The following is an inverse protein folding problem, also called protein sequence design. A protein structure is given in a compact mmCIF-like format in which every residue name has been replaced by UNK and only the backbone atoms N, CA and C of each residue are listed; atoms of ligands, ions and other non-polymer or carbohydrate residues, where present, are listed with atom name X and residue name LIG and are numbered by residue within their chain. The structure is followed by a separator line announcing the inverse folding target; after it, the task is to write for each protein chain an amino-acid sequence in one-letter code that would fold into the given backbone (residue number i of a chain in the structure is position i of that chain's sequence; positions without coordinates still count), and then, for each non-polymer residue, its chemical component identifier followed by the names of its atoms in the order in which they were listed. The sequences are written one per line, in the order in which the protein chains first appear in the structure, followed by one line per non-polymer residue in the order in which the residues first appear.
data_IF_563961021594
#
_entry.id   IF_563961021594
#
_cell.length_a   1.000
_cell.length_b   1.000
_cell.length_c   1.000
_cell.angle_alpha   90.00
_cell.angle_beta   90.00
_cell.angle_gamma   90.00
#
_symmetry.space_group_name_H-M   'P 1'
#
loop_
_entity.id
_entity.type
_entity.pdbx_description
1 polymer ?
#
# COMPACT_ATOMS: atom_id res chain seq x y z
N UNK A 1 -14.80 12.04 -0.52
CA UNK A 1 -14.89 10.11 -0.72
C UNK A 1 -13.37 10.17 -0.03
N UNK A 2 -13.24 8.72 0.27
CA UNK A 2 -11.80 8.70 0.64
C UNK A 2 -11.05 8.56 -0.22
N UNK A 3 -9.93 9.38 -0.51
CA UNK A 3 -8.78 8.85 -1.48
C UNK A 3 -7.33 8.83 -0.92
N UNK A 4 -6.22 7.90 -1.35
CA UNK A 4 -4.90 7.85 -1.10
C UNK A 4 -4.47 9.37 -1.19
N UNK A 5 -3.96 9.72 -0.53
CA UNK A 5 -3.41 10.75 -0.08
C UNK A 5 -2.04 11.13 -0.06
N UNK A 6 -0.85 10.32 0.48
CA UNK A 6 0.48 10.19 0.04
C UNK A 6 0.90 8.52 0.38
N UNK A 7 1.66 8.39 -0.68
CA UNK A 7 2.30 7.02 0.16
C UNK A 7 3.79 7.14 -0.28
N UNK A 8 4.41 7.17 1.15
CA UNK A 8 6.37 6.66 1.12
C UNK A 8 7.00 5.49 1.17
N UNK A 9 6.50 5.21 -0.44
CA UNK A 9 7.59 3.78 -0.32
C UNK A 9 8.61 3.65 -0.68
N UNK A 10 9.46 4.97 -1.11
CA UNK A 10 10.79 5.02 -1.49
C UNK A 10 12.04 4.94 -0.38
N UNK A 11 11.26 4.95 0.48
CA UNK A 11 12.30 4.88 1.93
C UNK A 11 13.38 6.57 2.08
N UNK A 12 14.09 5.76 3.02
CA UNK A 12 15.21 6.94 2.71
C UNK A 12 16.77 6.29 2.76
N UNK A 13 17.60 6.71 2.89
CA UNK A 13 19.14 6.32 2.73
C UNK A 13 19.21 5.07 3.42
N UNK A 14 19.89 4.10 2.83
CA UNK A 14 19.83 2.95 2.97
C UNK A 14 20.66 2.72 4.57
N UNK A 15 22.15 3.64 4.59
CA UNK A 15 22.99 4.14 5.46
C UNK A 15 22.95 4.88 6.51
N UNK A 16 22.38 6.29 6.08
CA UNK A 16 22.60 7.61 6.96
C UNK A 16 20.98 7.53 7.25
N UNK A 17 19.90 6.94 6.60
CA UNK A 17 18.90 7.69 6.95
C UNK A 17 17.94 6.03 7.67
N UNK A 18 16.57 5.91 7.48
CA UNK A 18 16.01 5.05 8.40
C UNK A 18 15.46 3.66 6.86
N UNK A 19 16.00 3.32 5.99
CA UNK A 19 16.33 2.69 4.80
C UNK A 19 14.44 2.58 4.49
N UNK A 20 14.01 1.07 4.64
CA UNK A 20 12.81 1.09 4.52
C UNK A 20 11.56 1.44 5.96
N UNK A 21 12.18 1.70 7.24
CA UNK A 21 11.52 1.69 8.15
C UNK A 21 10.50 2.62 8.58
N UNK A 22 10.53 4.27 7.82
CA UNK A 22 10.47 5.47 7.59
C UNK A 22 9.02 5.08 6.38
N UNK A 23 8.22 4.10 6.12
CA UNK A 23 7.38 4.06 5.15
C UNK A 23 6.20 4.35 5.34
N UNK A 24 5.07 4.75 4.80
CA UNK A 24 3.69 5.01 5.40
C UNK A 24 2.74 5.19 4.22
N UNK A 25 1.17 4.79 4.41
CA UNK A 25 0.77 5.36 3.22
C UNK A 25 -0.51 5.71 4.28
N UNK A 26 -0.96 7.63 3.31
CA UNK A 26 -1.96 7.98 4.00
C UNK A 26 -3.12 7.99 3.17
N UNK A 27 -4.20 8.41 4.17
CA UNK A 27 -5.48 8.48 3.28
C UNK A 27 -6.47 9.47 4.03
N UNK A 28 -7.00 10.32 2.95
CA UNK A 28 -7.92 11.34 3.24
C UNK A 28 -9.31 11.14 3.19
N UNK A 29 -9.79 12.21 4.44
CA UNK A 29 -11.15 11.86 3.90
C UNK A 29 -11.77 13.28 3.34
N UNK A 30 -11.83 13.37 1.59
CA UNK A 30 -12.11 14.52 0.82
C UNK A 30 -13.37 14.26 0.47
N UNK A 31 -14.41 14.10 0.85
CA UNK A 31 -15.84 14.36 1.01
C UNK A 31 -16.25 15.80 1.95
N UNK A 32 -17.00 16.06 2.16
CA UNK A 32 -17.95 17.21 3.01
C UNK A 32 -18.79 16.74 4.01
N UNK A 33 -18.60 15.41 4.21
CA UNK A 33 -19.05 14.63 6.01
C UNK A 33 -18.10 13.65 6.37
N UNK A 34 -18.31 13.90 7.80
CA UNK A 34 -17.77 12.37 8.61
C UNK A 34 -17.90 10.97 8.01
N UNK A 35 -16.63 10.46 7.56
CA UNK A 35 -16.29 9.11 7.33
C UNK A 35 -15.95 8.38 8.49
N UNK A 36 -16.09 6.85 8.70
CA UNK A 36 -15.54 6.15 9.54
C UNK A 36 -14.62 5.47 8.86
N UNK A 37 -13.43 5.32 9.42
CA UNK A 37 -11.86 4.52 9.39
C UNK A 37 -12.51 3.39 9.19
N UNK A 38 -13.49 2.45 10.04
CA UNK A 38 -13.61 1.09 10.70
C UNK A 38 -13.56 0.29 9.30
N UNK A 39 -13.02 -0.73 9.23
CA UNK A 39 -12.97 -1.95 7.83
C UNK A 39 -12.84 -1.08 6.72
N UNK A 40 -12.00 0.20 6.77
CA UNK A 40 -11.24 0.56 5.28
C UNK A 40 -10.37 -0.69 5.28
N UNK A 41 -10.12 -1.18 4.21
CA UNK A 41 -9.03 -2.06 3.81
C UNK A 41 -8.25 -1.19 2.83
N UNK A 42 -6.82 -1.95 3.33
CA UNK A 42 -5.24 -1.46 1.91
C UNK A 42 -4.91 -2.82 1.77
N UNK A 43 -4.79 -2.39 0.50
CA UNK A 43 -4.12 -3.56 -0.10
C UNK A 43 -2.91 -2.74 -0.83
N UNK A 44 -1.84 -3.90 -1.13
CA UNK A 44 -0.68 -3.94 -2.13
C UNK A 44 -1.51 -4.71 -3.59
N UNK A 45 -1.61 -4.48 -4.29
CA UNK A 45 -2.10 -5.01 -5.90
C UNK A 45 -0.80 -5.89 -6.01
N UNK A 46 -1.21 -7.04 -6.60
CA UNK A 46 -0.05 -8.09 -7.03
C UNK A 46 -0.12 -7.94 -8.26
N UNK A 47 1.04 -8.19 -9.09
CA UNK A 47 1.38 -8.27 -10.38
C UNK A 47 2.59 -8.80 -10.92
N UNK A 48 3.12 -8.86 -12.05
CA UNK A 48 4.11 -9.12 -12.95
C UNK A 48 5.29 -8.25 -12.30
N UNK A 49 6.13 -8.55 -12.11
CA UNK A 49 7.74 -7.68 -11.24
C UNK A 49 8.81 -8.02 -12.06
N UNK A 50 8.55 -9.59 -12.70
CA UNK A 50 10.07 -10.26 -13.51
C UNK A 50 9.40 -10.47 -14.75
N UNK A 51 10.28 -9.83 -16.06
CA UNK A 51 9.93 -10.26 -17.13
C UNK A 51 10.20 -11.30 -18.23
N UNK A 52 11.29 -11.75 -17.22
CA UNK A 52 12.32 -13.54 -17.68
C UNK A 52 11.45 -14.39 -17.18
N UNK A 53 10.50 -14.36 -16.38
CA UNK A 53 9.84 -15.99 -15.63
C UNK A 53 9.43 -16.66 -17.23
N UNK A 54 9.33 -17.23 -17.76
CA UNK A 54 9.01 -18.28 -19.04
C UNK A 54 7.57 -19.39 -18.49
N UNK A 55 7.70 -19.20 -17.13
CA UNK A 55 6.56 -20.29 -16.45
C UNK A 55 4.99 -19.99 -15.94
N UNK A 56 5.21 -18.87 -16.66
CA UNK A 56 3.94 -18.40 -15.92
C UNK A 56 2.98 -17.81 -17.54
N UNK A 57 1.66 -18.21 -17.41
CA UNK A 57 0.34 -17.84 -18.38
C UNK A 57 0.22 -16.01 -18.17
N UNK A 58 0.41 -15.51 -19.24
CA UNK A 58 0.09 -14.51 -19.26
C UNK A 58 -0.65 -13.54 -20.43
N UNK A 59 -1.48 -12.38 -20.34
CA UNK A 59 -2.44 -11.72 -20.76
C UNK A 59 -1.32 -11.12 -22.03
N UNK A 60 -1.79 -10.14 -22.89
CA UNK A 60 -1.81 -9.74 -23.99
C UNK A 60 -0.64 -8.39 -23.20
N UNK A 61 -1.03 -7.85 -22.28
CA UNK A 61 -0.48 -6.35 -21.66
C UNK A 61 0.45 -7.04 -20.87
N UNK A 62 1.37 -8.16 -20.95
CA UNK A 62 2.06 -8.82 -20.17
C UNK A 62 2.06 -8.76 -18.55
N UNK A 63 0.69 -8.60 -18.19
CA UNK A 63 0.28 -9.19 -16.92
C UNK A 63 0.04 -10.96 -16.97
N UNK A 64 -0.09 -11.20 -15.36
CA UNK A 64 -0.22 -12.52 -14.77
C UNK A 64 -1.51 -12.69 -15.82
N UNK A 65 -2.20 -13.92 -16.60
CA UNK A 65 -3.45 -14.67 -16.78
C UNK A 65 -4.44 -15.28 -15.87
N UNK A 66 -4.85 -14.40 -14.56
CA UNK A 66 -5.73 -15.88 -13.45
C UNK A 66 -6.78 -16.35 -13.90
N UNK A 67 -7.44 -16.13 -15.41
CA UNK A 67 -7.91 -17.38 -15.66
C UNK A 67 -8.13 -18.77 -15.62
N UNK A 68 -6.17 -18.92 -15.71
CA UNK A 68 -5.76 -19.78 -15.71
C UNK A 68 -5.04 -20.38 -14.82
N UNK A 69 -5.01 -19.84 -13.35
CA UNK A 69 -5.23 -20.14 -11.88
C UNK A 69 -5.82 -21.20 -11.48
N UNK A 70 -4.99 -22.65 -10.97
CA UNK A 70 -5.26 -23.29 -10.51
C UNK A 70 -6.87 -23.35 -9.97
N UNK A 71 -7.97 -24.26 -10.09
CA UNK A 71 -9.49 -23.76 -9.33
C UNK A 71 -9.90 -22.34 -9.95
N UNK A 72 -9.45 -21.73 -10.79
CA UNK A 72 -10.23 -20.34 -11.01
C UNK A 72 -11.72 -20.97 -11.75
N UNK A 73 -12.90 -20.07 -11.23
CA UNK A 73 -14.56 -20.62 -11.62
C UNK A 73 -13.85 -20.05 -13.59
N UNK A 74 -14.34 -20.84 -14.44
CA UNK A 74 -14.13 -20.53 -15.75
C UNK A 74 -15.07 -19.69 -16.01
N UNK A 75 -16.38 -19.05 -15.27
CA UNK A 75 -17.63 -18.21 -15.60
C UNK A 75 -17.71 -16.86 -15.15
N UNK A 76 -15.94 -15.97 -14.81
CA UNK A 76 -16.24 -14.97 -14.02
C UNK A 76 -15.02 -14.58 -14.56
N UNK A 77 -15.26 -13.41 -15.47
CA UNK A 77 -13.60 -12.27 -15.82
C UNK A 77 -12.43 -12.11 -14.85
N UNK A 78 -11.86 -13.03 -14.55
CA UNK A 78 -11.10 -12.92 -13.33
C UNK A 78 -9.95 -12.26 -13.68
N UNK A 79 -9.88 -11.06 -14.86
CA UNK A 79 -8.92 -10.50 -15.03
C UNK A 79 -9.09 -8.96 -14.60
N UNK A 80 -10.14 -8.41 -15.40
CA UNK A 80 -11.06 -7.68 -15.73
C UNK A 80 -11.93 -7.16 -14.66
N UNK A 81 -12.50 -8.04 -13.40
CA UNK A 81 -13.48 -7.64 -12.15
C UNK A 81 -12.25 -8.20 -11.16
N UNK A 82 -11.54 -8.05 -11.34
CA UNK A 82 -10.88 -8.27 -9.53
C UNK A 82 -9.10 -7.81 -10.02
N UNK A 83 -8.59 -7.45 -8.62
CA UNK A 83 -7.28 -7.65 -8.12
C UNK A 83 -7.23 -8.40 -7.24
N UNK A 84 -5.74 -9.01 -7.31
CA UNK A 84 -5.42 -10.11 -6.50
C UNK A 84 -4.15 -9.14 -5.57
N UNK A 85 -4.17 -9.68 -4.49
CA UNK A 85 -3.47 -8.59 -3.34
C UNK A 85 -1.98 -9.38 -2.73
N UNK A 86 -1.30 -8.65 -2.74
CA UNK A 86 0.47 -9.38 -2.03
C UNK A 86 0.09 -9.23 -0.63
N UNK A 87 -0.21 -7.95 0.06
CA UNK A 87 -0.67 -7.91 1.52
C UNK A 87 -1.91 -6.78 1.49
N UNK A 88 -3.11 -7.31 2.45
CA UNK A 88 -3.92 -6.79 2.79
C UNK A 88 -4.59 -6.95 4.28
N UNK A 89 -4.53 -4.97 4.87
CA UNK A 89 -4.57 -4.52 6.15
C UNK A 89 -6.17 -4.31 6.42
N UNK A 90 -5.98 -3.70 7.27
CA UNK A 90 -7.95 -3.40 7.64
C UNK A 90 -7.52 -2.82 9.20
N UNK A 91 -8.16 -1.48 8.34
CA UNK A 91 -8.51 -0.41 10.00
C UNK A 91 -9.66 -1.29 10.59
N UNK A 92 -9.22 -1.83 12.02
CA UNK A 92 -9.69 -2.73 12.86
C UNK A 92 -11.56 -1.62 13.27
N UNK A 93 -12.18 -1.98 14.17
CA UNK A 93 -13.68 -1.48 15.24
C UNK A 93 -15.06 -1.53 14.88
N UNK A 94 -15.79 -1.17 15.51
CA UNK A 94 -17.14 -1.11 15.13
C UNK A 94 -18.45 -0.55 14.56
N UNK A 95 -17.27 -0.23 13.47
CA UNK A 95 -17.93 0.57 12.09
C UNK A 95 -18.30 2.27 12.51
N UNK A 96 -17.73 2.65 14.15
CA UNK A 96 -18.42 3.81 14.27
C UNK A 96 -16.92 4.60 15.39
N UNK A 97 -16.00 3.48 15.54
CA UNK A 97 -14.58 4.20 16.27
C UNK A 97 -13.69 4.95 15.67
N UNK A 98 -13.74 5.11 14.65
CA UNK A 98 -12.74 5.96 13.66
C UNK A 98 -13.16 6.95 13.28
N UNK A 99 -14.13 7.92 13.37
CA UNK A 99 -14.66 9.02 12.71
C UNK A 99 -13.69 10.08 12.22
N UNK A 100 -13.32 10.28 10.96
CA UNK A 100 -12.64 11.01 10.47
C UNK A 100 -13.44 12.38 9.79
N UNK A 101 -12.81 13.35 10.01
CA UNK A 101 -13.66 14.57 9.81
C UNK A 101 -13.41 15.37 8.38
N UNK A 102 -14.21 15.47 7.58
CA UNK A 102 -14.06 16.29 6.17
C UNK A 102 -12.31 17.35 6.63
N UNK A 103 -11.67 16.98 5.62
CA UNK A 103 -10.34 17.53 5.10
C UNK A 103 -9.60 16.86 6.47
N UNK A 104 -9.64 15.93 6.97
CA UNK A 104 -8.90 15.13 8.01
C UNK A 104 -7.84 14.03 7.35
N UNK A 105 -7.05 13.32 7.61
CA UNK A 105 -6.48 12.50 7.45
C UNK A 105 -6.15 11.24 8.20
N UNK A 106 -6.16 9.58 7.69
CA UNK A 106 -5.25 8.57 8.99
C UNK A 106 -4.07 8.59 8.02
N UNK A 107 -3.12 8.19 8.91
CA UNK A 107 -1.73 7.75 8.84
C UNK A 107 -1.44 6.62 8.89
N UNK A 108 -1.54 5.36 8.02
CA UNK A 108 -0.76 4.07 8.41
C UNK A 108 0.27 4.17 8.50
N UNK A 109 1.46 3.80 9.54
CA UNK A 109 2.94 3.46 9.57
C UNK A 109 3.00 2.02 9.43
N UNK A 110 4.43 2.04 8.89
CA UNK A 110 5.07 0.54 8.76
C UNK A 110 5.39 0.18 10.38
N UNK A 111 6.01 0.57 11.02
CA UNK A 111 6.51 1.01 12.12
C UNK A 111 5.96 2.71 13.01
N UNK A 112 5.13 2.91 14.21
CA UNK A 112 4.69 4.50 14.59
C UNK A 112 5.54 4.40 15.12
N UNK A 113 7.26 4.98 14.93
CA UNK A 113 8.11 5.26 15.49
C UNK A 113 9.00 6.56 15.73
N UNK A 114 9.68 7.54 16.23
CA UNK A 114 10.22 8.63 15.58
C UNK A 114 11.66 7.69 14.96
N UNK A 115 11.60 7.93 13.73
CA UNK A 115 12.69 7.24 12.64
C UNK A 115 13.85 8.71 12.60
N UNK A 116 14.12 9.82 13.37
CA UNK A 116 14.66 10.59 13.68
C UNK A 116 15.55 10.63 14.56
N UNK A 117 15.07 9.42 15.36
CA UNK A 117 15.68 9.48 16.86
C UNK A 117 16.19 7.87 17.23
N UNK A 118 17.16 7.79 18.00
CA UNK A 118 17.70 6.64 18.47
C UNK A 118 16.49 5.94 19.01
N UNK A 119 16.00 4.68 18.54
CA UNK A 119 15.22 3.71 19.38
C UNK A 119 15.99 2.06 19.52
N UNK A 120 15.39 1.34 20.37
CA UNK A 120 15.93 0.01 21.04
C UNK A 120 15.19 -0.85 20.04
N UNK A 121 15.91 -2.14 19.03
CA UNK A 121 14.79 -3.21 18.15
C UNK A 121 14.33 -4.41 18.93
N UNK A 122 13.97 -5.37 18.41
CA UNK A 122 13.59 -6.20 19.81
C UNK A 122 14.79 -7.20 19.70
N UNK A 123 15.96 -7.08 18.76
CA UNK A 123 16.78 -7.33 19.62
C UNK A 123 17.74 -6.81 20.46
N UNK A 124 17.56 -5.61 21.10
CA UNK A 124 17.94 -5.15 22.10
C UNK A 124 19.34 -3.87 21.41
N UNK A 125 19.25 -3.82 20.61
CA UNK A 125 20.43 -3.40 19.77
C UNK A 125 19.76 -1.58 19.09
N UNK A 126 20.22 -0.53 19.50
CA UNK A 126 19.74 0.80 19.17
C UNK A 126 20.19 1.11 17.37
N UNK A 127 19.17 1.30 16.87
CA UNK A 127 18.87 1.39 15.50
C UNK A 127 18.82 3.36 15.86
N UNK A 128 19.65 3.88 14.85
CA UNK A 128 19.84 5.30 15.16
C UNK A 128 19.93 5.97 13.26
N UNK A 129 19.09 6.62 13.29
CA UNK A 129 19.55 7.36 11.86
C UNK A 129 20.99 8.47 11.84
N UNK A 130 21.80 8.26 11.27
CA UNK A 130 23.09 9.06 11.13
C UNK A 130 22.67 10.52 11.36
N UNK A 131 21.67 11.03 9.75
CA UNK A 131 21.15 12.04 8.98
C UNK A 131 19.53 12.05 9.30
N UNK A 132 19.12 12.78 10.30
CA UNK A 132 17.64 12.89 11.18
C UNK A 132 17.17 13.86 9.66
N UNK A 133 17.96 14.21 9.16
CA UNK A 133 17.24 15.47 7.81
C UNK A 133 16.64 14.58 6.61
N UNK A 134 17.29 13.21 6.36
CA UNK A 134 16.78 12.40 5.50
C UNK A 134 15.09 11.33 5.68
N UNK A 135 15.17 11.24 6.86
CA UNK A 135 13.81 10.74 7.71
C UNK A 135 13.03 11.30 8.22
N UNK A 136 11.99 10.56 8.42
CA UNK A 136 10.94 11.52 8.88
C UNK A 136 10.40 10.83 10.66
N UNK A 137 9.62 11.33 11.02
CA UNK A 137 8.97 10.93 12.51
C UNK A 137 7.34 10.52 12.17
N UNK A 138 7.06 9.50 12.50
CA UNK A 138 6.15 8.26 12.15
C UNK A 138 5.21 8.50 13.63
N UNK A 139 5.85 9.04 14.61
CA UNK A 139 5.54 8.80 15.98
C UNK A 139 4.11 9.02 16.64
N UNK A 140 3.42 10.33 15.59
CA UNK A 140 2.09 10.57 15.58
C UNK A 140 1.38 9.98 14.61
N UNK A 141 1.76 8.24 14.01
CA UNK A 141 1.06 8.17 13.07
C UNK A 141 -0.32 7.64 14.00
N UNK A 142 -1.70 7.43 13.03
CA UNK A 142 -3.10 7.34 13.44
C UNK A 142 -3.08 5.38 13.52
N UNK A 143 -2.18 4.98 12.84
CA UNK A 143 -2.41 3.07 13.30
C UNK A 143 -0.90 3.16 13.01
N UNK A 144 -0.70 1.63 12.90
CA UNK A 144 1.33 0.87 12.34
C UNK A 144 0.42 -0.60 11.92
N UNK A 145 1.26 -1.04 11.18
CA UNK A 145 1.10 -2.81 10.94
C UNK A 145 2.39 -3.20 11.76
N UNK A 146 2.06 -4.00 12.24
CA UNK A 146 2.97 -4.85 13.51
C UNK A 146 2.94 -6.31 13.01
N UNK A 147 3.80 -6.98 12.30
CA UNK A 147 3.67 -7.76 11.92
C UNK A 147 4.01 -9.25 12.58
N UNK A 148 4.99 -9.15 13.19
CA UNK A 148 5.57 -9.79 14.38
C UNK A 148 5.18 -11.07 14.98
N UNK A 149 3.83 -10.93 15.56
CA UNK A 149 3.03 -11.98 15.72
C UNK A 149 2.60 -13.24 14.76
N UNK A 150 3.16 -12.98 13.33
CA UNK A 150 2.41 -13.73 12.58
C UNK A 150 3.82 -14.35 11.86
N UNK A 151 5.07 -13.94 12.60
CA UNK A 151 6.21 -14.57 11.61
C UNK A 151 6.84 -15.24 12.75
N UNK A 152 7.67 -16.12 12.24
CA UNK A 152 8.63 -17.10 12.98
C UNK A 152 9.90 -16.26 13.52
N UNK A 153 10.21 -14.84 12.78
CA UNK A 153 11.45 -14.76 12.30
C UNK A 153 11.34 -12.97 11.92
N UNK A 154 10.09 -12.22 13.20
CA UNK A 154 10.76 -10.76 12.97
C UNK A 154 11.51 -9.58 12.07
N UNK A 155 11.41 -8.76 11.59
CA UNK A 155 12.59 -7.98 11.80
C UNK A 155 12.64 -7.33 13.15
N UNK A 156 14.10 -7.17 13.63
CA UNK A 156 14.23 -6.66 15.11
C UNK A 156 13.86 -5.22 15.06
N UNK A 157 13.28 -4.48 13.76
CA UNK A 157 12.90 -2.71 13.30
C UNK A 157 11.27 -3.35 13.69
N UNK A 158 10.72 -4.06 13.66
CA UNK A 158 9.03 -4.22 13.70
C UNK A 158 8.90 -4.35 14.99
N UNK A 159 8.55 -3.01 16.09
CA UNK A 159 8.74 -2.91 17.03
C UNK A 159 7.24 -2.54 17.36
N UNK A 160 6.07 -2.87 18.29
CA UNK A 160 4.76 -2.41 18.46
C UNK A 160 4.96 -1.32 19.18
N UNK A 161 4.35 -0.23 18.98
CA UNK A 161 4.17 1.02 19.88
C UNK A 161 2.85 1.01 20.62
N UNK A 162 2.72 0.62 21.86
CA UNK A 162 1.67 0.32 22.47
C UNK A 162 0.45 1.99 22.73
N UNK A 163 0.70 2.54 22.30
CA UNK A 163 0.43 3.94 21.82
C UNK A 163 -0.49 4.29 20.97
N UNK A 164 -0.12 3.37 19.83
CA UNK A 164 -0.40 3.46 18.61
C UNK A 164 -1.65 2.08 18.01
N UNK A 165 -2.54 2.45 17.37
CA UNK A 165 -3.74 1.22 17.17
C UNK A 165 -2.85 0.35 16.11
N UNK A 166 -3.24 -0.93 16.62
CA UNK A 166 -2.36 -2.03 15.26
C UNK A 166 -3.70 -2.44 14.47
N UNK A 167 -3.27 -2.28 12.66
CA UNK A 167 -4.09 -2.79 11.90
C UNK A 167 -4.35 -4.44 12.24
N UNK A 168 -5.71 -4.73 11.86
CA UNK A 168 -5.71 -6.00 11.32
C UNK A 168 -4.96 -6.80 10.10
N UNK A 169 -3.76 -7.69 10.34
CA UNK A 169 -3.21 -8.10 9.77
C UNK A 169 -3.88 -9.52 8.62
N UNK A 170 -4.23 -9.62 7.56
CA UNK A 170 -5.24 -10.41 6.98
C UNK A 170 -4.34 -11.25 5.92
N UNK A 171 -3.50 -10.37 5.18
CA UNK A 171 -2.42 -11.55 4.52
C UNK A 171 -1.22 -10.47 4.44
N UNK A 172 0.00 -11.11 4.72
CA UNK A 172 1.52 -10.28 4.24
C UNK A 172 2.13 -10.70 3.63
N UNK A 173 3.21 -9.79 3.41
CA UNK A 173 4.63 -10.83 2.55
C UNK A 173 5.77 -10.26 2.93
N UNK A 174 6.55 -10.78 3.74
CA UNK A 174 7.84 -10.49 3.87
C UNK A 174 8.25 -10.64 5.27
N UNK A 175 8.81 -9.70 6.36
CA UNK A 175 8.79 -10.05 7.74
C UNK A 175 8.32 -8.30 8.39
N UNK A 176 7.62 -7.38 7.64
CA UNK A 176 7.35 -6.51 7.65
C UNK A 176 6.94 -5.54 7.13
N UNK A 177 5.87 -4.43 7.17
CA UNK A 177 5.23 -3.99 6.50
C UNK A 177 5.78 -3.62 5.43
N UNK A 178 6.85 -3.91 4.28
CA UNK A 178 7.54 -3.38 3.89
C UNK A 178 7.06 -2.95 2.40
N UNK A 179 6.88 -1.58 1.89
CA UNK A 179 6.70 -1.27 0.87
C UNK A 179 7.90 -1.64 -0.44
N UNK A 180 7.62 -1.29 -1.94
CA UNK A 180 8.38 -2.38 -2.25
C UNK A 180 9.67 -0.53 -3.01
N UNK A 181 10.39 -0.51 -2.23
CA UNK A 181 11.13 1.05 -2.69
C UNK A 181 11.52 1.01 -3.94
N UNK A 182 11.69 0.12 -4.84
CA UNK A 182 11.59 0.34 -6.76
C UNK A 182 10.21 0.67 -7.26
N UNK A 183 9.61 0.69 -6.40
CA UNK A 183 8.25 0.99 -6.99
C UNK A 183 7.59 0.28 -8.21
N UNK A 184 7.95 -1.11 -7.52
CA UNK A 184 6.76 -1.70 -8.19
C UNK A 184 5.65 -2.27 -7.92
N UNK A 185 4.53 -2.22 -7.50
CA UNK A 185 3.64 -2.03 -6.74
C UNK A 185 2.55 -1.22 -7.05
N UNK A 186 1.06 -1.63 -6.97
CA UNK A 186 -0.49 -1.03 -7.10
C UNK A 186 -0.57 -0.89 -5.86
N UNK A 187 -1.33 0.36 -4.45
CA UNK A 187 -1.82 0.51 -4.22
C UNK A 187 -3.03 0.70 -4.42
N UNK A 188 -4.31 0.04 -3.11
CA UNK A 188 -5.72 0.48 -3.12
C UNK A 188 -6.41 0.10 -1.73
N UNK A 189 -7.51 1.19 -1.88
CA UNK A 189 -8.50 1.31 -0.48
C UNK A 189 -9.66 0.68 -0.95
N UNK A 190 -10.43 -0.20 0.27
CA UNK A 190 -11.57 -0.35 -0.21
C UNK A 190 -12.56 -0.90 0.95
N UNK A 191 -13.76 -0.81 0.76
CA UNK A 191 -14.53 -0.97 1.80
C UNK A 191 -15.45 -2.54 1.13
N UNK A 192 -15.91 -3.37 2.05
CA UNK A 192 -16.56 -4.42 1.79
C UNK A 192 -18.09 -3.79 1.30
N UNK A 193 -18.42 -4.31 0.06
CA UNK A 193 -20.08 -4.27 -0.52
C UNK A 193 -21.03 -5.56 -0.67
N UNK A 194 -19.68 -6.52 -0.22
CA UNK A 194 -20.65 -7.90 -0.46
C UNK A 194 -21.31 -8.75 1.16
N UNK A 195 -21.63 -9.45 0.78
CA UNK A 195 -22.23 -10.40 1.96
C UNK A 195 -21.57 -11.23 2.55
N UNK A 196 -20.26 -11.36 1.87
CA UNK A 196 -19.20 -12.37 2.07
C UNK A 196 -17.67 -11.73 2.88
N UNK A 197 -17.92 -12.04 4.18
CA UNK A 197 -16.36 -11.13 4.78
C UNK A 197 -15.58 -11.27 3.65
N UNK A 198 -14.41 -10.10 4.18
CA UNK A 198 -13.17 -10.38 3.43
C UNK A 198 -12.23 -11.77 3.24
N UNK A 199 -12.18 -11.61 4.63
CA UNK A 199 -11.33 -13.00 5.60
C UNK A 199 -11.71 -14.61 4.75
N UNK A 200 -12.87 -14.23 3.84
CA UNK A 200 -13.91 -15.28 3.22
C UNK A 200 -13.84 -15.81 1.87
N UNK A 201 -12.95 -14.70 0.98
CA UNK A 201 -13.14 -14.65 0.06
C UNK A 201 -12.48 -15.34 -0.99
N UNK A 202 -12.46 -15.96 -1.93
CA UNK A 202 -11.82 -16.95 -2.70
C UNK A 202 -9.97 -16.51 -2.57
N UNK A 203 -9.20 -17.34 -2.65
CA UNK A 203 -7.19 -17.04 -2.69
C UNK A 203 -7.24 -18.06 -4.21
N UNK A 204 -6.18 -17.57 -4.70
CA UNK A 204 -5.40 -18.41 -5.59
C UNK A 204 -4.36 -18.40 -5.91
N UNK A 205 -3.83 -19.37 -6.09
CA UNK A 205 -2.13 -19.28 -6.41
C UNK A 205 -1.80 -18.64 -7.46
N UNK A 206 -0.41 -18.40 -8.20
CA UNK A 206 -0.25 -17.82 -9.35
C UNK A 206 -0.81 -18.85 -10.42
N UNK A 207 -1.13 -18.30 -11.53
CA UNK A 207 -1.30 -18.95 -12.67
C UNK A 207 0.28 -19.20 -13.41
N UNK A 208 0.71 -20.42 -12.45
CA UNK A 208 1.75 -21.21 -13.39
C UNK A 208 1.33 -22.30 -14.60
N UNK A 209 2.41 -22.47 -15.56
CA UNK A 209 2.07 -23.07 -16.35
C UNK A 209 2.08 -24.53 -15.64
N UNK A 210 3.73 -25.16 -15.18
CA UNK A 210 3.16 -26.13 -14.21
C UNK A 210 2.21 -26.22 -12.98
N UNK A 211 1.51 -27.23 -12.43
CA UNK A 211 0.98 -27.30 -11.22
C UNK A 211 1.24 -26.51 -9.89
N UNK A 212 0.74 -25.87 -9.50
CA UNK A 212 1.60 -25.22 -8.19
C UNK A 212 1.83 -26.00 -7.17
N UNK A 213 2.30 -26.01 -6.41
CA UNK A 213 3.00 -27.15 -5.12
C UNK A 213 1.73 -26.93 -4.39
N UNK A 214 1.61 -27.51 -3.39
CA UNK A 214 0.49 -28.17 -2.30
C UNK A 214 0.43 -26.42 -1.10
N UNK A 215 1.82 -26.20 -0.75
CA UNK A 215 2.08 -25.44 0.03
C UNK A 215 2.30 -23.90 -0.73
N UNK A 216 1.82 -23.51 -1.85
CA UNK A 216 1.97 -22.72 -2.98
C UNK A 216 1.57 -21.32 -2.33
N UNK A 217 1.64 -20.37 -1.92
CA UNK A 217 0.56 -19.10 -1.78
C UNK A 217 -0.18 -18.69 -2.16
N UNK A 218 -1.44 -18.14 -1.95
CA UNK A 218 -2.84 -17.47 -2.23
C UNK A 218 -2.92 -16.36 -2.25
N UNK A 219 -3.30 -16.01 -3.39
CA UNK A 219 -3.81 -13.96 -3.49
C UNK A 219 -5.12 -14.38 -3.29
N UNK A 220 -5.63 -13.14 -2.08
CA UNK A 220 -6.96 -13.06 -2.00
C UNK A 220 -7.46 -12.12 -3.51
N UNK A 221 -8.66 -12.73 -4.09
CA UNK A 221 -9.16 -11.99 -5.14
C UNK A 221 -9.91 -10.65 -4.41
N UNK A 222 -9.62 -9.96 -4.84
CA UNK A 222 -11.06 -8.35 -4.25
C UNK A 222 -11.47 -7.87 -5.69
N UNK A 223 -12.77 -8.03 -5.83
CA UNK A 223 -13.42 -7.77 -6.38
C UNK A 223 -13.36 -5.90 -6.66
N UNK A 224 -13.05 -5.64 -8.18
CA UNK A 224 -12.95 -3.88 -8.37
C UNK A 224 -13.99 -3.16 -7.78
N UNK A 225 -15.42 -4.07 -7.87
CA UNK A 225 -16.74 -2.65 -7.32
C UNK A 225 -16.43 -2.35 -5.99
N UNK A 226 -15.33 -2.88 -5.07
CA UNK A 226 -15.22 -3.17 -3.92
C UNK A 226 -14.09 -1.72 -3.62
N UNK A 227 -13.16 -1.03 -4.14
CA UNK A 227 -12.62 -0.60 -4.94
C UNK A 227 -12.58 1.36 -4.63
N UNK A 228 -12.24 1.42 -3.54
CA UNK A 228 -12.81 3.67 -3.62
C UNK A 228 -11.90 3.97 -4.33
N UNK A 229 -10.03 3.72 -4.49
CA UNK A 229 -9.37 4.26 -4.63
C UNK A 229 -8.21 3.42 -4.94
N UNK A 230 -7.51 3.96 -6.32
CA UNK A 230 -6.27 2.97 -6.34
C UNK A 230 -5.20 3.91 -6.76
N UNK A 231 -3.70 3.33 -6.63
CA UNK A 231 -2.40 4.54 -7.01
C UNK A 231 -1.75 3.13 -7.44
N UNK A 232 -1.27 3.35 -8.85
CA UNK A 232 -0.32 2.80 -9.60
C UNK A 232 1.07 3.56 -9.56
N UNK A 233 1.91 2.61 -9.07
CA UNK A 233 3.26 3.12 -8.80
C UNK A 233 4.12 2.25 -10.12
N UNK A 234 5.09 2.97 -10.19
CA UNK A 234 6.02 2.65 -11.43
C UNK A 234 7.68 2.79 -10.85
N UNK A 235 8.81 2.19 -11.27
CA UNK A 235 9.91 2.94 -11.06
C UNK A 235 10.04 3.59 -11.77
N UNK A 236 11.32 5.19 -11.38
CA UNK A 236 11.48 6.09 -12.49
C UNK A 236 11.81 5.98 -13.55
N UNK A 237 12.66 5.22 -13.53
CA UNK A 237 13.22 4.91 -14.91
C UNK A 237 12.71 3.67 -15.55
N UNK A 238 12.53 4.53 -17.05
CA UNK A 238 11.56 3.44 -17.90
C UNK A 238 11.86 2.08 -18.42
N UNK A 239 13.43 2.02 -18.51
CA UNK A 239 13.75 0.59 -18.36
C UNK A 239 13.43 -0.03 -17.38
N UNK A 240 13.30 0.32 -16.12
CA UNK A 240 12.77 -0.86 -15.38
C UNK A 240 11.22 -0.82 -14.68
N UNK A 241 10.76 -0.09 -15.63
CA UNK A 241 8.80 -0.29 -15.59
C UNK A 241 8.47 -1.55 -15.33
N UNK A 242 7.57 -1.83 -15.14
CA UNK A 242 6.54 -3.17 -14.79
C UNK A 242 5.11 -3.71 -15.31
N UNK A 243 4.50 -3.70 -16.07
CA UNK A 243 3.35 -4.28 -16.55
C UNK A 243 2.18 -3.90 -15.07
N UNK A 244 1.49 -2.91 -15.43
CA UNK A 244 0.84 -2.62 -14.31
C UNK A 244 -0.70 -3.19 -13.76
N UNK A 245 -0.70 -3.00 -12.05
CA UNK A 245 -1.16 -4.06 -11.56
C UNK A 245 -2.93 -3.59 -11.61
N UNK A 246 -3.21 -2.09 -11.98
CA UNK A 246 -4.59 -1.87 -12.14
C UNK A 246 -4.99 -1.22 -13.23
N UNK A 247 -6.04 -1.42 -13.42
CA UNK A 247 -6.72 -1.40 -14.70
C UNK A 247 -6.91 0.22 -15.04
N UNK A 248 -7.23 0.55 -16.32
CA UNK A 248 -7.58 1.82 -16.07
C UNK A 248 -8.60 2.17 -15.67
N UNK A 249 -9.58 1.69 -15.05
CA UNK A 249 -11.18 2.33 -14.75
C UNK A 249 -10.60 2.43 -13.31
N UNK A 250 -9.55 1.85 -12.84
CA UNK A 250 -9.17 2.30 -11.51
C UNK A 250 -7.92 3.16 -11.43
N UNK A 251 -7.12 2.95 -12.26
CA UNK A 251 -6.10 4.29 -12.58
C UNK A 251 -5.59 3.93 -14.26
N UNK A 252 -5.60 4.46 -14.79
CA UNK A 252 -4.94 5.13 -15.89
C UNK A 252 -3.88 5.23 -16.31
N UNK A 253 -3.10 5.87 -15.60
CA UNK A 253 -1.83 5.50 -15.83
C UNK A 253 -0.64 4.88 -14.82
N UNK A 254 0.43 5.96 -13.81
CA UNK A 254 1.01 5.62 -12.99
C UNK A 254 1.76 6.97 -12.48
N UNK A 255 2.02 6.72 -11.31
CA UNK A 255 3.07 8.10 -10.09
C UNK A 255 4.71 7.17 -10.04
N UNK A 256 5.13 8.01 -9.89
CA UNK A 256 6.92 7.79 -9.46
C UNK A 256 7.60 9.05 -8.40
N UNK A 257 8.22 8.32 -7.71
CA UNK A 257 9.37 9.08 -6.59
C UNK A 257 10.71 9.21 -7.67
N UNK A 258 10.71 10.73 -8.27
CA UNK A 258 11.59 10.71 -9.56
C UNK A 258 13.11 10.64 -9.08
N UNK A 259 13.41 10.43 -7.93
CA UNK A 259 15.38 9.90 -7.35
C UNK A 259 14.91 8.43 -7.08
N UNK A 260 13.64 8.09 -7.10
CA UNK A 260 13.76 6.54 -6.88
C UNK A 260 14.09 5.81 -5.44
N UNK A 261 14.61 4.73 -5.47
CA UNK A 261 14.49 4.07 -4.18
C UNK A 261 15.62 4.59 -3.19
N UNK A 262 15.24 4.95 -1.70
CA UNK A 262 15.76 5.36 -0.86
C UNK A 262 16.31 6.87 -0.61
N UNK A 263 15.49 7.78 -1.58
CA UNK A 263 15.32 8.81 -1.87
C UNK A 263 14.84 9.77 -0.49
N UNK A 264 14.31 9.46 0.14
CA UNK A 264 13.37 9.79 0.62
C UNK A 264 12.27 10.62 0.06
N UNK A 265 11.65 10.47 -0.97
CA UNK A 265 10.51 11.16 -1.65
C UNK A 265 9.11 10.49 -1.43
N UNK A 266 8.56 10.88 -1.64
CA UNK A 266 6.99 10.10 -2.14
C UNK A 266 6.23 10.94 -2.58
N UNK A 267 5.18 10.06 -3.03
CA UNK A 267 4.49 10.64 -4.42
C UNK A 267 2.92 11.19 -3.47
N UNK A 268 2.64 12.27 -3.79
CA UNK A 268 1.61 13.25 -2.81
C UNK A 268 0.47 13.30 -3.99
N UNK A 269 -0.76 13.32 -3.59
CA UNK A 269 -1.63 13.76 -4.32
C UNK A 269 -1.79 15.26 -4.44
N UNK A 270 -2.09 16.10 -5.65
CA UNK A 270 -2.75 17.10 -5.70
C UNK A 270 -3.48 17.81 -5.30
N UNK A 271 -3.87 19.03 -4.62
CA UNK A 271 -4.62 20.15 -4.55
C UNK A 271 -5.45 20.29 -5.51
N UNK A 272 -6.51 20.26 -5.94
CA UNK A 272 -7.97 20.81 -6.92
C UNK A 272 -8.15 22.18 -6.38
N UNK A 273 -8.40 21.88 -4.91
CA UNK A 273 -9.05 23.43 -4.81
C UNK A 273 -9.20 23.38 -3.51
N UNK A 274 -9.41 24.67 -3.28
CA UNK A 274 -9.77 25.04 -1.78
C UNK A 274 -11.13 25.62 -1.38
N UNK A 275 -12.38 24.68 -0.51
CA UNK A 275 -13.71 24.82 -0.34
C UNK A 275 -13.36 25.04 1.05
N UNK A 276 -14.10 26.70 1.81
CA UNK A 276 -14.36 26.68 3.23
C UNK A 276 -13.03 26.43 4.11
N UNK A 277 -11.73 26.60 3.37
CA UNK A 277 -10.78 25.86 4.17
C UNK A 277 -10.39 24.51 4.22
N UNK A 278 -11.20 23.36 3.60
CA UNK A 278 -11.20 22.17 3.51
C UNK A 278 -10.49 22.06 2.15
N UNK A 279 -9.33 21.11 1.93
CA UNK A 279 -8.31 21.20 0.70
C UNK A 279 -9.23 19.98 -0.25
N UNK A 280 -9.70 20.29 -1.59
CA UNK A 280 -10.25 19.22 -1.99
C UNK A 280 -8.84 18.56 -2.72
N UNK A 281 -8.63 17.02 -2.97
CA UNK A 281 -7.65 16.78 -3.61
C UNK A 281 -7.91 16.33 -5.09
N UNK A 282 -6.95 16.24 -6.33
CA UNK A 282 -7.43 15.62 -7.56
C UNK A 282 -7.57 14.38 -7.39
N UNK A 283 -8.61 13.82 -8.00
CA UNK A 283 -8.92 12.48 -8.40
C UNK A 283 -9.67 12.30 -9.93
N UNK A 284 -8.63 11.86 -11.05
CA UNK A 284 -9.19 11.73 -12.05
C UNK A 284 -9.11 10.23 -12.39
N UNK A 285 -9.04 9.27 -11.26
CA UNK A 285 -8.28 7.74 -12.00
C UNK A 285 -7.51 7.84 -12.20
N UNK A 286 -6.41 9.25 -12.47
CA UNK A 286 -5.10 9.22 -13.06
C UNK A 286 -3.84 9.28 -12.41
N UNK A 287 -3.09 8.92 -12.12
CA UNK A 287 -1.84 8.76 -11.04
C UNK A 287 -0.74 9.98 -11.67
N UNK A 288 -0.84 9.66 -13.22
CA UNK A 288 0.18 11.09 -13.61
C UNK A 288 -0.51 12.07 -13.21
N UNK A 289 -1.65 12.26 -13.18
CA UNK A 289 -1.91 14.08 -13.61
C UNK A 289 -2.66 13.92 -12.07
N UNK A 290 -3.02 13.34 -11.14
CA UNK A 290 -3.33 13.25 -9.49
C UNK A 290 -2.05 13.55 -8.88
N UNK A 291 -0.94 12.87 -8.88
CA UNK A 291 0.08 12.87 -8.01
C UNK A 291 1.35 13.93 -8.48
N UNK A 292 1.97 14.14 -7.07
CA UNK A 292 3.51 15.28 -7.79
C UNK A 292 3.90 14.05 -6.63
N UNK A 293 5.64 14.82 -5.82
CA UNK A 293 5.95 14.31 -5.53
C UNK A 293 6.68 15.70 -4.00
N UNK A 294 7.14 15.17 -2.82
CA UNK A 294 7.79 15.25 -1.95
C UNK A 294 9.38 15.40 -1.79
N UNK A 295 9.96 15.90 -1.68
CA UNK A 295 11.57 16.29 -1.74
C UNK A 295 12.03 15.37 -0.60
N UNK A 296 11.10 15.32 0.75
CA UNK A 296 11.32 14.42 1.96
C UNK A 296 9.61 14.14 2.21
N UNK A 297 9.35 13.39 2.49
CA UNK A 297 8.07 12.88 2.96
C UNK A 297 7.53 13.75 4.13
N UNK A 298 6.16 14.36 3.93
CA UNK A 298 5.35 15.28 4.93
C UNK A 298 4.21 14.29 5.60
N UNK A 299 4.19 13.65 6.51
CA UNK A 299 2.84 13.12 6.62
C UNK A 299 1.92 14.14 6.88
N UNK A 300 0.62 14.28 6.48
CA UNK A 300 -0.35 15.51 6.60
C UNK A 300 0.13 16.68 6.26
N UNK A 301 1.29 16.83 5.31
CA UNK A 301 1.52 17.77 4.16
C UNK A 301 0.11 17.69 2.86
N UNK A 302 0.45 19.03 2.31
CA UNK A 302 -0.41 19.09 0.98
C UNK A 302 0.62 19.88 -0.06
N UNK A 303 0.49 19.57 -1.41
CA UNK A 303 1.17 19.95 -2.13
C UNK A 303 -0.12 20.58 -3.27
#
# INVERSE_FOLDING_TARGET
PWVIKQIYYAGSNTTTGASFRDQFIEIYNNSDSVLFADSLYIAEALGIQNFTSTNIYRQNNNQYDWSKAQGMPSNIDANNSYIYTRALLMIPGNGSQYPVKPGESIVLAQTALNHKAPFTGTDGKTITARDPSLTIDLSGADFEAYYAPFLPKPLASDIDNPSVPNVDVLSYSGTDMIFDNPGRMGYVIFKNKGTTEIKKLPQYPFPTIAPPQANADKYYQIPIDFIIDGVEIQPSSAASRVPKKLGASIDALYTYAPNGAYSSQSVIRKTETTVNGRRILKDTNNSAEDFDYFPLAIPRGFK
#
